data_IF_518476241604
#
_entry.id   IF_518476241604
#
_cell.length_a   1.000
_cell.length_b   1.000
_cell.length_c   1.000
_cell.angle_alpha   90.00
_cell.angle_beta   90.00
_cell.angle_gamma   90.00
#
_symmetry.space_group_name_H-M   'P 1'
#
loop_
_entity.id
_entity.type
_entity.pdbx_description
1 polymer ?
#
# COMPACT_ATOMS: atom_id res chain seq x y z
N UNK A 1 4.30 -10.27 7.98
CA UNK A 1 5.37 -11.11 9.02
C UNK A 1 4.18 -11.67 9.69
N UNK A 2 2.70 -11.07 10.60
CA UNK A 2 2.41 -11.60 11.07
C UNK A 2 1.41 -12.92 10.76
N UNK A 3 1.09 -13.20 9.25
CA UNK A 3 0.17 -13.98 8.27
C UNK A 3 1.46 -15.00 8.01
N UNK A 4 2.53 -15.00 8.54
CA UNK A 4 3.40 -16.18 8.12
C UNK A 4 3.58 -17.26 9.49
N UNK A 5 2.12 -16.52 10.60
CA UNK A 5 2.90 -17.59 12.10
C UNK A 5 1.49 -18.96 11.93
N UNK A 6 1.69 -19.43 12.28
CA UNK A 6 0.93 -20.73 12.30
C UNK A 6 -0.40 -20.49 12.64
N UNK A 7 -0.68 -19.79 14.12
CA UNK A 7 -1.58 -19.68 15.19
C UNK A 7 -2.66 -18.75 14.36
N UNK A 8 -2.38 -17.60 13.38
CA UNK A 8 -3.24 -16.87 12.25
C UNK A 8 -4.21 -17.78 12.09
N UNK A 9 -3.67 -19.03 11.28
CA UNK A 9 -4.30 -20.12 10.44
C UNK A 9 -4.95 -21.23 11.70
N UNK A 10 -4.56 -21.27 12.84
CA UNK A 10 -5.47 -22.50 13.34
C UNK A 10 -6.35 -21.01 13.82
N UNK A 11 -6.28 -19.73 14.10
CA UNK A 11 -7.51 -18.59 14.95
C UNK A 11 -8.43 -18.76 13.34
N UNK A 12 -8.59 -19.34 12.20
CA UNK A 12 -9.13 -19.06 11.31
C UNK A 12 -10.15 -20.17 11.38
N UNK A 13 -9.55 -21.77 11.23
CA UNK A 13 -10.50 -22.09 11.53
C UNK A 13 -11.33 -22.81 12.69
N UNK A 14 -10.19 -22.02 13.75
CA UNK A 14 -11.66 -22.21 14.93
C UNK A 14 -12.73 -21.28 15.07
N UNK A 15 -12.50 -20.04 13.90
CA UNK A 15 -13.72 -18.91 13.77
C UNK A 15 -14.70 -19.57 12.78
N UNK A 16 -14.19 -20.46 11.69
CA UNK A 16 -15.20 -21.25 10.82
C UNK A 16 -16.25 -22.06 11.91
N UNK A 17 -15.37 -23.04 12.95
CA UNK A 17 -16.24 -24.10 13.91
C UNK A 17 -16.78 -23.67 14.31
N UNK A 18 -16.85 -22.06 14.60
CA UNK A 18 -17.79 -21.92 15.88
C UNK A 18 -19.10 -20.63 14.79
N UNK A 19 -18.97 -21.19 13.86
CA UNK A 19 -19.49 -19.62 12.80
C UNK A 19 -19.71 -18.23 13.43
N UNK A 20 -18.68 -17.74 13.22
CA UNK A 20 -17.97 -16.62 13.69
C UNK A 20 -18.35 -15.51 12.69
N UNK A 21 -19.13 -14.55 13.46
CA UNK A 21 -20.09 -13.34 12.75
C UNK A 21 -19.24 -12.30 13.06
N UNK A 22 -19.79 -10.96 12.25
CA UNK A 22 -19.56 -9.76 12.08
C UNK A 22 -18.49 -9.74 12.83
N UNK A 23 -17.53 -10.01 11.92
CA UNK A 23 -15.76 -9.69 12.19
C UNK A 23 -15.17 -9.08 11.32
N UNK A 24 -14.33 -8.26 11.32
CA UNK A 24 -13.63 -7.72 10.57
C UNK A 24 -12.05 -8.18 11.00
N UNK A 25 -12.00 -8.10 9.72
CA UNK A 25 -10.09 -8.58 9.34
C UNK A 25 -9.23 -7.55 8.59
N UNK A 26 -8.13 -6.97 8.85
CA UNK A 26 -7.60 -5.84 7.95
C UNK A 26 -6.14 -6.72 7.90
N UNK A 27 -5.82 -6.63 6.90
CA UNK A 27 -4.41 -6.91 6.47
C UNK A 27 -3.65 -6.23 6.26
N UNK A 28 -2.51 -5.23 6.51
CA UNK A 28 -1.53 -4.19 6.05
C UNK A 28 -0.74 -5.32 5.07
N UNK A 29 -1.42 -5.07 4.00
CA UNK A 29 0.31 -5.69 2.92
C UNK A 29 0.54 -4.75 2.28
N UNK A 30 1.84 -4.56 2.63
CA UNK A 30 2.76 -3.87 2.25
C UNK A 30 3.76 -4.47 1.46
N UNK A 31 3.31 -5.79 0.85
CA UNK A 31 4.76 -6.37 -0.01
C UNK A 31 5.77 -6.72 0.92
N UNK A 32 5.96 -6.22 2.06
CA UNK A 32 7.28 -7.04 2.67
C UNK A 32 7.34 -7.79 3.97
N UNK A 33 7.98 -8.63 4.32
CA UNK A 33 7.84 -9.28 5.55
C UNK A 33 9.35 -9.13 6.17
N UNK A 34 9.40 -8.61 7.20
CA UNK A 34 10.56 -8.09 7.94
C UNK A 34 11.38 -7.36 6.79
N UNK A 35 12.57 -7.46 7.27
CA UNK A 35 13.66 -6.72 6.27
C UNK A 35 13.81 -7.29 4.62
N UNK A 36 12.53 -7.92 4.05
CA UNK A 36 12.48 -8.63 2.56
C UNK A 36 10.96 -8.40 1.83
N UNK A 37 11.59 -7.79 0.90
CA UNK A 37 9.84 -7.95 -0.12
C UNK A 37 9.08 -9.78 -0.19
N UNK A 38 7.82 -9.80 0.10
CA UNK A 38 7.47 -10.84 -0.10
C UNK A 38 7.54 -11.54 -1.72
N UNK A 39 6.72 -12.62 -1.69
CA UNK A 39 6.90 -13.09 -3.33
C UNK A 39 5.86 -12.64 -3.88
N UNK A 40 5.90 -12.13 -5.00
CA UNK A 40 4.75 -11.84 -5.94
C UNK A 40 3.41 -12.53 -5.99
N UNK A 41 2.70 -11.63 -5.63
CA UNK A 41 0.62 -12.41 -5.82
C UNK A 41 0.61 -12.87 -4.33
N UNK A 42 1.49 -13.02 -3.44
CA UNK A 42 1.42 -13.79 -2.34
C UNK A 42 0.00 -13.42 -1.93
N UNK A 43 -1.05 -12.05 -1.98
CA UNK A 43 -1.98 -12.16 -1.87
C UNK A 43 -2.86 -12.54 -2.16
N UNK A 44 -3.00 -13.50 -2.91
CA UNK A 44 -4.30 -14.64 -3.75
C UNK A 44 -3.70 -16.02 -2.70
N UNK A 45 -3.17 -16.09 -2.24
CA UNK A 45 -2.91 -17.20 -1.23
C UNK A 45 -3.88 -17.00 0.35
N UNK A 46 -4.04 -15.76 0.41
CA UNK A 46 -4.56 -14.92 1.71
C UNK A 46 -5.91 -15.70 1.33
N UNK A 47 -6.60 -14.74 -0.26
CA UNK A 47 -7.68 -14.36 -0.31
C UNK A 47 -8.26 -16.21 -0.45
N UNK A 48 -7.71 -17.55 -1.36
CA UNK A 48 -7.78 -18.54 -1.13
C UNK A 48 -8.21 -19.05 0.32
N UNK A 49 -7.22 -18.79 0.98
CA UNK A 49 -7.36 -19.84 2.68
C UNK A 49 -8.67 -18.82 3.35
N UNK A 50 -8.71 -17.34 3.12
CA UNK A 50 -9.59 -16.88 4.14
C UNK A 50 -11.16 -17.22 3.02
N UNK A 51 -11.43 -17.29 1.98
CA UNK A 51 -12.88 -17.69 1.65
C UNK A 51 -13.22 -19.10 1.19
N UNK A 52 -11.97 -20.16 1.44
CA UNK A 52 -12.20 -21.78 1.78
C UNK A 52 -12.63 -21.61 3.82
N UNK A 53 -12.45 -20.91 4.35
CA UNK A 53 -12.69 -20.41 6.00
C UNK A 53 -14.09 -19.42 5.63
N UNK A 54 -14.62 -19.28 4.99
CA UNK A 54 -16.23 -18.42 4.46
C UNK A 54 -15.52 -17.25 4.77
N UNK A 55 -15.06 -16.73 4.65
CA UNK A 55 -15.04 -14.96 4.62
C UNK A 55 -15.31 -14.72 3.71
N UNK A 56 -15.87 -13.51 3.40
CA UNK A 56 -15.77 -12.30 2.25
C UNK A 56 -14.59 -11.88 2.29
N UNK A 57 -13.81 -11.89 1.19
CA UNK A 57 -12.46 -10.92 0.82
C UNK A 57 -13.04 -9.66 0.03
N UNK A 58 -11.96 -8.47 0.78
CA UNK A 58 -12.52 -7.37 -0.35
C UNK A 58 -10.69 -7.10 -0.30
N UNK A 59 -10.49 -7.02 -1.49
CA UNK A 59 -8.92 -6.38 -1.85
C UNK A 59 -8.89 -4.83 -2.12
N UNK A 60 -8.43 -3.62 -1.54
CA UNK A 60 -8.21 -2.55 -1.58
C UNK A 60 -6.60 -2.07 -2.12
N UNK A 61 -6.72 -2.19 -3.52
CA UNK A 61 -4.85 -2.60 -3.87
C UNK A 61 -5.02 -0.78 -4.57
N UNK A 62 -5.82 0.07 -5.47
CA UNK A 62 -5.69 1.21 -5.59
C UNK A 62 -6.78 1.87 -5.19
N UNK A 63 -6.02 3.82 -4.69
CA UNK A 63 -6.26 4.67 -4.58
C UNK A 63 -7.59 5.20 -5.31
N UNK A 64 -7.97 6.14 -4.89
CA UNK A 64 -9.18 7.25 -5.92
C UNK A 64 -8.22 8.33 -6.75
N UNK A 65 -6.98 8.55 -6.33
CA UNK A 65 -5.57 9.26 -7.75
C UNK A 65 -5.76 7.92 -8.78
N UNK A 66 -5.17 7.25 -8.49
CA UNK A 66 -5.17 5.81 -9.40
C UNK A 66 -6.17 5.67 -10.44
N UNK A 67 -7.37 5.54 -9.73
CA UNK A 67 -8.62 4.59 -10.17
C UNK A 67 -9.02 6.11 -11.39
N UNK A 68 -8.53 7.43 -10.95
CA UNK A 68 -9.20 8.19 -12.10
C UNK A 68 -7.89 8.20 -13.62
N UNK A 69 -6.74 8.27 -13.21
CA UNK A 69 -5.99 8.14 -14.19
C UNK A 69 -6.07 6.77 -14.71
N UNK A 70 -6.59 6.05 -14.14
CA UNK A 70 -6.55 4.91 -15.07
C UNK A 70 -7.89 4.99 -15.98
N UNK A 71 -9.02 5.69 -16.26
CA UNK A 71 -9.87 6.52 -16.73
C UNK A 71 -9.61 7.35 -17.91
N UNK A 72 -8.40 7.64 -18.15
CA UNK A 72 -7.73 8.71 -18.94
C UNK A 72 -6.83 7.50 -19.93
N UNK A 73 -6.56 8.45 -21.26
CA UNK A 73 -5.47 8.20 -22.35
C UNK A 73 -4.29 7.47 -21.28
N UNK A 74 -4.20 6.47 -22.05
CA UNK A 74 -3.05 5.66 -21.55
C UNK A 74 -3.09 5.07 -19.81
N UNK A 75 -4.12 5.05 -19.64
CA UNK A 75 -4.46 4.69 -18.06
C UNK A 75 -4.56 3.40 -17.77
N UNK A 76 -5.20 2.57 -18.97
CA UNK A 76 -5.24 0.91 -18.30
C UNK A 76 -3.51 0.42 -18.67
N UNK A 77 -2.91 1.12 -19.57
CA UNK A 77 -1.49 0.23 -19.78
C UNK A 77 -0.89 0.70 -18.41
N UNK A 78 -1.23 2.00 -17.84
CA UNK A 78 -0.90 2.29 -16.63
C UNK A 78 -0.87 1.52 -15.69
N UNK A 79 -2.87 0.83 -15.21
CA UNK A 79 -3.12 -0.18 -14.44
C UNK A 79 -2.21 -1.25 -14.66
N UNK A 80 -2.47 -1.80 -15.73
CA UNK A 80 -1.93 -3.10 -16.11
C UNK A 80 -0.09 -3.32 -15.64
N UNK A 81 0.51 -1.97 -16.07
CA UNK A 81 1.97 -2.20 -15.82
C UNK A 81 1.37 -2.13 -14.15
N UNK A 82 1.23 -1.37 -13.17
CA UNK A 82 0.61 -1.84 -11.99
C UNK A 82 0.81 -2.77 -11.12
N UNK A 83 -0.25 -3.87 -11.95
CA UNK A 83 -0.84 -5.03 -11.91
C UNK A 83 0.65 -6.04 -11.99
N UNK A 84 1.49 -5.92 -13.07
CA UNK A 84 2.19 -6.76 -12.70
C UNK A 84 3.59 -6.06 -12.53
N UNK A 85 4.03 -4.85 -11.54
CA UNK A 85 5.11 -4.57 -11.17
C UNK A 85 5.23 -5.58 -10.31
N UNK A 86 6.60 -6.12 -10.03
CA UNK A 86 7.10 -6.84 -9.14
C UNK A 86 7.34 -6.28 -8.01
N UNK A 87 7.20 -6.79 -6.93
CA UNK A 87 7.13 -6.02 -5.30
C UNK A 87 8.59 -5.55 -5.01
N UNK A 88 9.92 -6.54 -5.39
CA UNK A 88 11.50 -5.51 -5.56
C UNK A 88 11.10 -4.41 -6.44
N UNK A 89 10.69 -4.40 -7.42
CA UNK A 89 10.85 -2.86 -8.56
C UNK A 89 9.91 -1.95 -7.32
N UNK A 90 8.57 -2.23 -7.25
CA UNK A 90 8.04 -1.42 -6.75
C UNK A 90 8.59 -0.68 -5.33
N UNK A 91 8.80 -1.49 -4.47
CA UNK A 91 9.81 -1.05 -3.39
C UNK A 91 11.25 -0.37 -3.88
N UNK A 92 11.50 -0.20 -4.51
CA UNK A 92 13.02 0.26 -4.97
C UNK A 92 12.36 1.69 -5.49
N UNK A 93 11.31 1.44 -6.29
CA UNK A 93 11.05 2.82 -7.27
C UNK A 93 10.67 3.99 -5.93
N UNK A 94 8.88 3.60 -5.44
CA UNK A 94 8.87 3.99 -3.99
C UNK A 94 9.77 4.96 -3.20
N UNK A 95 10.52 4.20 -2.56
CA UNK A 95 12.04 4.75 -2.35
C UNK A 95 13.04 5.77 -2.86
N UNK A 96 13.50 5.62 -4.07
CA UNK A 96 13.67 6.52 -5.13
C UNK A 96 12.78 7.60 -5.26
N UNK A 97 11.48 7.80 -5.48
CA UNK A 97 10.74 8.65 -5.86
C UNK A 97 10.10 9.20 -7.14
N UNK A 98 9.53 10.22 -7.55
CA UNK A 98 8.75 10.67 -8.67
C UNK A 98 9.41 10.26 -9.47
N UNK A 99 11.02 11.06 -9.98
CA UNK A 99 11.76 10.83 -10.90
C UNK A 99 12.41 9.60 -11.44
N UNK A 100 12.15 8.38 -10.42
CA UNK A 100 12.72 6.99 -10.95
C UNK A 100 11.29 6.18 -11.34
N UNK A 101 10.48 6.72 -10.80
CA UNK A 101 9.07 6.39 -11.24
C UNK A 101 8.87 6.84 -12.86
N UNK A 102 9.07 8.09 -13.21
CA UNK A 102 8.98 8.51 -14.06
C UNK A 102 9.84 8.36 -14.98
N UNK A 103 11.32 8.13 -15.13
CA UNK A 103 12.14 7.36 -15.72
C UNK A 103 11.81 5.56 -16.16
N UNK A 104 10.96 4.90 -15.15
CA UNK A 104 10.59 3.66 -15.04
C UNK A 104 9.47 3.38 -16.01
N UNK A 105 8.07 4.26 -16.15
CA UNK A 105 7.55 4.12 -16.54
C UNK A 105 7.39 5.27 -18.09
N UNK A 106 8.06 6.07 -18.46
CA UNK A 106 8.53 6.49 -19.52
C UNK A 106 9.63 5.26 -20.60
N UNK A 107 10.35 4.23 -20.10
CA UNK A 107 10.62 3.61 -20.46
C UNK A 107 9.91 1.88 -20.99
N UNK A 108 9.30 1.81 -20.26
CA UNK A 108 8.41 0.50 -19.87
C UNK A 108 7.01 0.81 -21.24
N UNK A 109 6.34 2.20 -20.75
CA UNK A 109 5.28 2.41 -21.60
C UNK A 109 5.14 3.65 -22.13
N UNK A 110 6.26 4.10 -22.40
CA UNK A 110 6.29 5.28 -23.22
C UNK A 110 5.73 5.27 -25.06
N UNK A 111 5.61 3.77 -25.22
CA UNK A 111 5.45 3.91 -27.01
C UNK A 111 3.84 3.65 -26.96
N UNK A 112 3.29 3.44 -25.50
CA UNK A 112 1.67 3.45 -25.25
C UNK A 112 0.59 4.48 -25.56
N UNK A 113 -0.08 4.81 -26.34
CA UNK A 113 -0.59 5.67 -26.76
C UNK A 113 -1.49 6.18 -25.32
N UNK A 114 -1.06 8.00 -25.27
CA UNK A 114 -1.75 8.44 -24.12
C UNK A 114 -1.08 8.49 -22.62
N UNK A 115 -0.01 7.63 -23.03
CA UNK A 115 0.80 7.29 -21.82
C UNK A 115 1.75 8.77 -21.26
N UNK A 116 2.31 9.23 -22.47
CA UNK A 116 3.43 10.35 -22.97
C UNK A 116 2.79 11.77 -22.22
N UNK A 117 0.92 12.26 -22.52
CA UNK A 117 0.36 13.00 -22.06
C UNK A 117 -0.15 12.56 -20.52
N UNK A 118 -0.28 11.63 -19.79
CA UNK A 118 -0.67 10.78 -18.68
C UNK A 118 0.90 11.55 -17.65
N UNK A 119 1.72 10.83 -18.43
CA UNK A 119 3.43 11.52 -17.43
C UNK A 119 3.34 13.02 -17.62
N UNK A 120 2.87 13.55 -18.29
CA UNK A 120 3.30 15.12 -18.58
C UNK A 120 2.91 15.93 -17.95
N UNK A 121 1.47 15.35 -17.38
CA UNK A 121 0.24 15.94 -16.95
C UNK A 121 0.57 16.08 -14.90
N UNK A 122 2.08 15.22 -14.59
CA UNK A 122 2.35 14.96 -13.44
C UNK A 122 3.46 15.59 -13.35
N UNK A 123 3.99 16.29 -12.25
CA UNK A 123 5.74 16.45 -11.75
C UNK A 123 6.07 15.25 -11.03
N UNK A 124 7.29 15.34 -11.07
CA UNK A 124 7.61 14.24 -9.89
C UNK A 124 7.11 13.92 -8.56
N UNK A 125 6.97 15.14 -7.60
CA UNK A 125 6.14 14.48 -6.78
C UNK A 125 4.82 14.19 -6.95
N UNK A 126 4.08 14.76 -7.91
CA UNK A 126 2.45 14.17 -7.90
C UNK A 126 2.39 12.90 -8.84
N UNK A 127 3.84 12.51 -9.28
CA UNK A 127 3.42 10.95 -9.89
C UNK A 127 4.00 10.00 -8.63
N UNK A 128 4.77 10.73 -7.77
CA UNK A 128 4.91 9.63 -6.77
C UNK A 128 4.04 9.54 -5.90
N UNK A 129 3.23 10.76 -5.43
CA UNK A 129 1.36 10.73 -4.63
C UNK A 129 0.51 10.12 -5.93
N UNK A 130 0.91 9.47 -7.34
CA UNK A 130 0.13 9.04 -7.52
C UNK A 130 0.31 7.66 -7.89
N UNK A 131 1.83 6.97 -7.50
CA UNK A 131 2.23 5.77 -8.05
C UNK A 131 1.62 5.27 -6.51
N UNK A 132 1.74 5.69 -5.44
CA UNK A 132 1.51 5.40 -3.84
C UNK A 132 0.42 5.96 -3.43
N UNK A 133 -0.44 6.02 -4.28
CA UNK A 133 -2.08 6.21 -4.04
C UNK A 133 -2.45 4.74 -3.98
N UNK A 134 -2.06 3.82 -2.85
CA UNK A 134 -2.62 2.33 -2.63
C UNK A 134 -3.98 2.75 -2.03
N UNK A 135 -4.96 1.72 -1.85
CA UNK A 135 -6.14 1.61 -1.43
C UNK A 135 -6.18 1.81 -0.02
N UNK A 136 -4.98 1.66 0.66
CA UNK A 136 -4.75 1.26 2.00
C UNK A 136 -4.56 2.27 2.53
N UNK A 137 -3.83 3.52 1.82
CA UNK A 137 -3.75 5.08 2.00
C UNK A 137 -5.01 5.83 1.48
N UNK A 138 -5.96 5.78 1.04
CA UNK A 138 -7.28 6.61 0.80
C UNK A 138 -8.01 6.22 1.28
N UNK A 139 -8.28 7.06 2.43
CA UNK A 139 -9.42 7.18 3.00
C UNK A 139 -10.83 6.95 2.73
N UNK A 140 -11.17 7.84 1.16
CA UNK A 140 -12.25 7.46 0.63
C UNK A 140 -12.31 6.05 -0.03
N UNK A 141 -11.27 5.23 -0.07
CA UNK A 141 -11.23 4.04 -0.54
C UNK A 141 -11.40 3.08 0.55
N UNK A 142 -10.96 3.11 1.82
CA UNK A 142 -11.15 2.69 2.88
C UNK A 142 -12.92 2.89 3.24
N UNK A 143 -13.45 3.71 3.35
CA UNK A 143 -14.74 4.09 4.17
C UNK A 143 -15.90 3.51 2.59
N UNK A 144 -15.48 3.76 1.83
CA UNK A 144 -16.75 3.28 0.45
C UNK A 144 -16.23 1.82 1.01
N UNK A 145 -15.17 1.02 1.19
CA UNK A 145 -15.33 -0.41 1.32
C UNK A 145 -16.16 -0.82 2.39
N UNK A 146 -15.76 -0.12 3.42
CA UNK A 146 -16.45 -0.50 5.18
C UNK A 146 -17.72 -0.62 4.89
N UNK A 147 -18.21 0.62 4.47
CA UNK A 147 -19.63 1.20 4.20
C UNK A 147 -20.31 0.20 2.71
N UNK A 148 -19.39 -0.47 2.10
CA UNK A 148 -20.18 -1.88 1.75
C UNK A 148 -20.45 -3.10 1.88
N UNK A 149 -20.05 -2.72 3.33
CA UNK A 149 -20.41 -4.15 3.99
C UNK A 149 -21.71 -4.16 4.86
N UNK A 150 -23.10 -4.62 4.45
CA UNK A 150 -24.17 -4.34 5.06
C UNK A 150 -24.91 -6.02 5.95
N UNK A 151 -23.59 -6.79 5.83
CA UNK A 151 -24.63 -8.03 6.57
C UNK A 151 -23.28 -8.63 7.56
N UNK A 152 -23.62 -9.73 8.53
CA UNK A 152 -22.67 -9.99 9.56
C UNK A 152 -21.54 -11.24 8.49
N UNK A 153 -21.55 -10.96 7.86
CA UNK A 153 -20.39 -12.46 7.05
C UNK A 153 -19.29 -11.76 7.49
N UNK A 154 -18.59 -12.59 7.86
CA UNK A 154 -16.91 -12.21 8.55
C UNK A 154 -16.19 -11.49 6.80
N UNK A 155 -15.65 -10.07 7.17
CA UNK A 155 -14.82 -10.20 6.10
C UNK A 155 -13.47 -9.46 6.16
N UNK A 156 -12.76 -9.85 5.39
CA UNK A 156 -11.00 -9.64 5.27
C UNK A 156 -11.13 -8.24 4.54
N UNK A 157 -10.61 -7.64 5.19
CA UNK A 157 -9.97 -6.65 3.98
C UNK A 157 -8.66 -6.61 3.42
N UNK A 158 -7.75 -6.41 2.45
CA UNK A 158 -6.57 -6.41 1.85
C UNK A 158 -6.10 -5.12 1.57
N UNK A 159 -5.64 -4.51 2.14
CA UNK A 159 -5.24 -3.15 2.30
C UNK A 159 -3.73 -2.99 1.61
N UNK A 160 -3.34 -2.91 0.80
CA UNK A 160 -2.27 -2.34 -0.05
C UNK A 160 -2.02 -0.84 0.59
N UNK A 161 -0.56 -0.93 1.04
CA UNK A 161 0.16 0.16 1.80
C UNK A 161 2.03 0.04 1.33
N UNK A 162 2.40 0.72 1.72
CA UNK A 162 3.67 1.25 1.65
C UNK A 162 4.47 1.15 3.30
N UNK A 163 4.90 0.22 3.15
CA UNK A 163 5.69 0.22 4.51
C UNK A 163 6.51 1.18 4.55
N UNK A 164 6.52 1.76 6.19
CA UNK A 164 7.06 2.89 6.34
C UNK A 164 6.50 4.37 5.60
N UNK A 165 5.17 4.27 5.25
CA UNK A 165 4.63 5.53 4.46
C UNK A 165 4.72 6.78 5.47
N UNK A 166 5.23 7.63 4.73
CA UNK A 166 5.43 9.25 5.36
C UNK A 166 6.75 9.51 5.74
N UNK A 167 7.58 8.18 5.86
CA UNK A 167 8.90 8.15 6.52
C UNK A 167 10.03 8.13 6.13
N UNK A 168 11.25 8.80 5.65
CA UNK A 168 11.92 8.69 5.01
C UNK A 168 13.04 7.16 4.33
N UNK A 169 12.69 6.55 4.88
CA UNK A 169 13.21 5.24 4.85
C UNK A 169 12.21 4.33 4.35
N UNK A 170 10.37 4.67 3.61
CA UNK A 170 9.26 4.63 2.96
C UNK A 170 9.53 3.84 1.97
N UNK A 171 9.43 2.27 1.61
CA UNK A 171 9.76 1.26 0.80
C UNK A 171 10.53 0.99 0.14
N UNK A 172 11.82 1.18 1.37
CA UNK A 172 13.22 0.87 1.70
C UNK A 172 13.24 -0.63 2.32
N UNK A 173 14.01 -1.51 1.98
CA UNK A 173 13.68 -3.23 1.89
C UNK A 173 13.99 -3.73 3.64
N UNK A 174 15.36 -2.64 4.17
CA UNK A 174 15.27 -2.28 5.16
C UNK A 174 15.07 -1.85 6.60
N UNK A 175 13.57 -1.00 6.12
CA UNK A 175 13.10 0.06 6.86
C UNK A 175 12.43 -0.70 7.80
N UNK A 176 12.67 -2.15 8.24
CA UNK A 176 11.89 -2.41 9.64
C UNK A 176 12.52 -2.64 10.52
N UNK A 177 14.44 -2.46 10.78
CA UNK A 177 15.33 -2.26 11.23
C UNK A 177 16.41 -1.48 10.84
N UNK A 178 16.14 -0.55 9.98
CA UNK A 178 16.73 0.91 9.87
C UNK A 178 16.45 2.13 10.45
N UNK A 179 17.15 2.15 11.11
CA UNK A 179 16.91 3.74 11.92
C UNK A 179 17.55 4.79 11.26
N UNK A 180 16.51 5.90 11.36
CA UNK A 180 17.03 7.16 10.75
C UNK A 180 17.81 8.07 11.49
N UNK A 181 19.22 8.77 10.19
CA UNK A 181 20.01 9.54 10.88
C UNK A 181 19.72 11.03 11.75
N UNK A 182 20.43 11.47 12.33
CA UNK A 182 20.03 12.91 12.76
C UNK A 182 19.06 13.58 11.53
N UNK A 183 19.83 13.93 10.31
CA UNK A 183 19.33 14.92 9.37
C UNK A 183 18.07 13.95 8.83
N UNK A 184 17.84 12.80 9.07
CA UNK A 184 16.23 12.45 8.42
C UNK A 184 15.00 12.83 9.38
N UNK A 185 15.62 12.51 10.51
CA UNK A 185 14.72 12.64 11.94
C UNK A 185 14.73 14.49 12.07
N UNK A 186 15.66 15.31 11.34
CA UNK A 186 15.77 16.44 11.94
C UNK A 186 14.06 16.94 10.73
N UNK A 187 14.79 16.26 9.27
CA UNK A 187 13.56 16.80 8.13
C UNK A 187 12.53 16.14 8.44
N UNK A 188 11.95 14.90 8.92
CA UNK A 188 10.80 14.59 9.48
C UNK A 188 10.23 15.10 10.41
N UNK A 189 10.67 15.43 11.51
CA UNK A 189 10.43 16.69 12.39
C UNK A 189 9.57 18.06 12.29
N UNK A 190 10.59 18.51 11.09
CA UNK A 190 10.07 19.86 10.28
C UNK A 190 8.89 19.56 9.38
N UNK A 191 8.72 18.61 8.68
CA UNK A 191 7.92 18.16 7.87
C UNK A 191 6.32 17.94 8.61
N UNK A 192 6.61 17.06 9.82
CA UNK A 192 5.40 17.23 11.27
C UNK A 192 4.91 18.66 11.32
N UNK A 193 6.24 19.60 11.59
CA UNK A 193 5.47 20.77 12.02
C UNK A 193 5.90 20.83 13.79
N UNK A 194 6.84 19.98 13.86
CA UNK A 194 7.40 19.94 15.37
C UNK A 194 8.56 20.71 15.80
N UNK A 195 8.55 21.58 16.33
CA UNK A 195 9.36 22.75 16.81
C UNK A 195 10.79 21.93 17.45
N UNK A 196 11.72 21.66 17.47
CA UNK A 196 13.01 22.00 18.22
C UNK A 196 12.87 21.60 19.57
N UNK A 197 13.58 20.54 20.28
CA UNK A 197 13.43 19.93 21.47
C UNK A 197 11.94 19.32 21.78
N UNK A 198 10.93 19.52 21.16
CA UNK A 198 9.66 18.81 21.09
C UNK A 198 9.45 17.57 21.09
N UNK A 199 10.13 16.90 19.96
CA UNK A 199 10.27 15.79 19.46
C UNK A 199 9.15 14.22 20.11
N UNK A 200 9.47 14.43 21.81
CA UNK A 200 9.23 13.41 22.79
C UNK A 200 8.18 13.71 23.24
N UNK A 201 7.73 15.21 23.09
CA UNK A 201 6.32 16.05 24.14
C UNK A 201 5.61 15.33 23.20
N UNK A 202 4.40 15.11 24.56
CA UNK A 202 3.06 14.50 24.33
C UNK A 202 2.08 15.59 23.76
N UNK A 203 1.45 14.89 22.19
CA UNK A 203 1.01 16.06 21.60
C UNK A 203 1.59 17.39 20.89
N UNK A 204 2.99 17.31 20.14
CA UNK A 204 4.07 18.45 19.71
C UNK A 204 3.27 18.05 18.44
N UNK A 205 3.03 19.32 17.61
CA UNK A 205 3.02 19.58 16.33
C UNK A 205 1.10 19.69 16.38
N UNK A 206 0.21 19.70 17.07
CA UNK A 206 -0.90 19.43 17.14
C UNK A 206 -1.49 21.14 17.61
#
# INVERSE_FOLDING_TARGET
AELDEGNIYECLIEGYKHDLRNCWWIVDYNRQSLDATTADRMFRRFDDIFETCGWRVVTLKHGRLQREAFKRPGGQALEDWIENCPNADFAVLTYLGGAAWRERLAKDLGAQPGVAELLADHDDAALAQLMTNLGGHCIETLLDAFDSVTDDKPTLFIAYTVKGYGLPLAGHKDNHSGMMNTAQIEGLRSQLGIAPGEEWDKWAGL
#
